data_IF_734309257206
#
_entry.id   IF_734309257206
#
_cell.length_a   1.000
_cell.length_b   1.000
_cell.length_c   1.000
_cell.angle_alpha   90.00
_cell.angle_beta   90.00
_cell.angle_gamma   90.00
#
_symmetry.space_group_name_H-M   'P 1'
#
loop_
_entity.id
_entity.type
_entity.pdbx_description
1 polymer ?
#
# COMPACT_ATOMS: atom_id res chain seq x y z
N UNK A 1 11.56 -14.62 -10.43
CA UNK A 1 11.65 -13.09 -9.66
C UNK A 1 10.49 -13.42 -8.81
N UNK A 2 10.65 -12.56 -7.99
CA UNK A 2 9.30 -12.06 -7.06
C UNK A 2 8.78 -11.40 -7.56
N UNK A 3 7.39 -11.83 -7.16
CA UNK A 3 6.19 -11.42 -7.81
C UNK A 3 5.90 -9.95 -7.13
N UNK A 4 5.26 -8.77 -8.00
CA UNK A 4 4.40 -7.77 -7.59
C UNK A 4 3.12 -7.46 -7.72
N UNK A 5 2.39 -7.59 -7.15
CA UNK A 5 1.05 -7.93 -7.72
C UNK A 5 0.38 -6.22 -6.91
N UNK A 6 -0.56 -5.82 -7.42
CA UNK A 6 -1.50 -4.29 -7.35
C UNK A 6 -2.70 -4.70 -6.94
N UNK A 7 -3.22 -3.79 -6.06
CA UNK A 7 -4.62 -4.21 -5.66
C UNK A 7 -5.20 -3.22 -6.87
N UNK A 8 -6.82 -3.06 -6.76
CA UNK A 8 -7.29 -1.85 -7.53
C UNK A 8 -7.07 -0.60 -7.19
N UNK A 9 -7.05 -0.44 -5.41
CA UNK A 9 -7.29 0.91 -4.08
C UNK A 9 -6.19 1.27 -4.41
N UNK A 10 -4.79 0.40 -4.34
CA UNK A 10 -3.58 0.88 -4.51
C UNK A 10 -3.42 1.31 -5.48
N UNK A 11 -3.51 1.11 -6.97
CA UNK A 11 -3.56 1.51 -8.25
C UNK A 11 -4.04 3.32 -7.94
N UNK A 12 -5.28 3.02 -7.28
CA UNK A 12 -5.90 4.36 -7.01
C UNK A 12 -5.11 5.36 -6.11
N UNK A 13 -4.78 4.69 -5.41
CA UNK A 13 -3.53 5.92 -4.37
C UNK A 13 -2.56 6.22 -5.00
N UNK A 14 -2.08 5.58 -5.58
CA UNK A 14 -0.80 5.70 -6.29
C UNK A 14 -1.15 7.20 -7.71
N UNK A 15 -1.96 6.94 -8.50
CA UNK A 15 -2.67 7.57 -9.10
C UNK A 15 -3.11 8.94 -8.61
N UNK A 16 -3.52 9.22 -7.55
CA UNK A 16 -3.94 10.16 -6.70
C UNK A 16 -3.02 11.43 -6.25
N UNK A 17 -1.83 10.28 -5.88
CA UNK A 17 -0.44 11.05 -5.12
C UNK A 17 0.10 11.59 -6.51
N UNK A 18 0.45 10.74 -7.39
CA UNK A 18 0.96 11.52 -8.62
C UNK A 18 0.63 12.61 -9.15
N UNK A 19 -0.96 12.61 -9.43
CA UNK A 19 -1.96 13.55 -9.82
C UNK A 19 -1.61 14.78 -8.91
N UNK A 20 -1.17 14.58 -7.09
CA UNK A 20 -1.72 15.94 -6.33
C UNK A 20 -0.30 16.52 -6.55
N UNK A 21 0.99 15.32 -6.94
CA UNK A 21 1.90 16.36 -6.43
C UNK A 21 2.51 16.77 -7.81
N UNK A 22 2.08 16.26 -8.86
CA UNK A 22 2.65 16.74 -10.56
C UNK A 22 2.05 18.05 -10.45
N UNK A 23 0.83 18.46 -9.84
CA UNK A 23 0.66 19.91 -9.79
C UNK A 23 1.36 20.91 -9.30
N UNK A 24 1.75 20.10 -8.56
CA UNK A 24 3.12 21.01 -7.42
C UNK A 24 3.98 21.34 -7.77
N UNK A 25 4.78 19.80 -7.86
CA UNK A 25 6.03 19.89 -8.10
C UNK A 25 6.36 18.37 -9.18
N UNK A 26 6.11 18.26 -10.50
CA UNK A 26 6.31 17.20 -10.99
C UNK A 26 8.14 16.70 -10.96
N UNK A 27 8.82 17.35 -10.27
CA UNK A 27 10.65 16.15 -10.27
C UNK A 27 10.30 16.01 -8.46
N UNK A 28 9.03 16.23 -7.66
CA UNK A 28 9.30 15.64 -6.76
C UNK A 28 7.78 13.80 -6.76
N UNK A 29 6.92 14.45 -7.60
CA UNK A 29 6.64 13.42 -8.39
C UNK A 29 6.95 12.03 -8.74
N UNK A 30 8.23 12.43 -9.58
CA UNK A 30 9.11 11.13 -10.56
C UNK A 30 9.81 10.67 -9.17
N UNK A 31 10.77 11.10 -8.41
CA UNK A 31 11.09 11.06 -7.40
C UNK A 31 10.67 10.33 -6.42
N UNK A 32 9.62 10.63 -6.14
CA UNK A 32 8.70 9.64 -5.18
C UNK A 32 8.30 8.33 -5.75
N UNK A 33 7.81 8.25 -7.56
CA UNK A 33 7.61 7.14 -7.82
C UNK A 33 8.45 6.30 -7.81
N UNK A 34 9.65 6.68 -8.22
CA UNK A 34 10.94 5.85 -8.64
C UNK A 34 11.37 5.06 -6.56
N UNK A 35 11.34 6.09 -5.75
CA UNK A 35 11.43 5.29 -4.36
C UNK A 35 10.58 4.23 -4.05
N UNK A 36 8.76 4.42 -4.24
CA UNK A 36 7.97 3.83 -3.94
C UNK A 36 8.57 2.13 -4.89
N UNK A 37 8.76 2.76 -6.07
CA UNK A 37 9.04 1.07 -7.13
C UNK A 37 10.42 0.54 -6.34
N UNK A 38 11.00 1.20 -5.76
CA UNK A 38 12.55 0.71 -5.07
C UNK A 38 12.16 0.01 -4.35
N UNK A 39 11.23 0.37 -3.11
CA UNK A 39 10.44 -0.24 -2.54
C UNK A 39 10.10 -1.24 -2.60
N UNK A 40 9.06 -1.38 -3.37
CA UNK A 40 8.35 -2.53 -3.65
C UNK A 40 8.77 -4.00 -4.23
N UNK A 41 10.07 -3.46 -4.98
CA UNK A 41 11.29 -4.42 -5.41
C UNK A 41 12.13 -5.10 -3.92
N UNK A 42 12.55 -4.23 -3.69
CA UNK A 42 12.97 -4.55 -2.02
C UNK A 42 11.99 -5.50 -1.37
N UNK A 43 10.74 -4.87 -0.73
CA UNK A 43 9.87 -5.94 -0.20
C UNK A 43 9.44 -7.34 -0.94
N UNK A 44 9.23 -7.16 -2.21
CA UNK A 44 9.58 -8.68 -3.12
C UNK A 44 10.47 -9.35 -2.57
N UNK A 45 11.57 -9.28 -2.91
CA UNK A 45 12.93 -9.92 -2.15
C UNK A 45 12.59 -10.32 -0.58
N UNK A 46 11.90 -9.77 0.07
CA UNK A 46 12.27 -9.59 1.61
C UNK A 46 10.87 -9.34 2.02
N UNK A 47 9.70 -10.34 1.73
CA UNK A 47 8.34 -9.66 2.45
C UNK A 47 8.27 -9.22 3.98
N UNK A 48 9.03 -10.35 4.43
CA UNK A 48 9.29 -9.92 6.02
C UNK A 48 10.01 -8.90 6.22
N UNK A 49 10.06 -7.61 6.03
CA UNK A 49 11.35 -6.47 5.97
C UNK A 49 10.07 -5.92 6.88
N UNK A 50 8.68 -5.72 6.08
CA UNK A 50 7.97 -4.52 6.82
C UNK A 50 7.58 -4.72 8.43
N UNK A 51 6.90 -4.00 8.84
CA UNK A 51 6.55 -4.08 10.47
C UNK A 51 5.08 -4.67 10.33
N UNK A 52 4.58 -6.06 10.88
CA UNK A 52 3.21 -6.24 11.26
C UNK A 52 2.48 -5.37 11.88
N UNK A 53 1.43 -5.69 10.98
CA UNK A 53 0.10 -4.80 11.40
C UNK A 53 -1.33 -5.80 11.71
N UNK A 54 -0.64 -6.83 12.53
CA UNK A 54 -1.63 -7.62 12.78
C UNK A 54 -2.83 -7.24 13.22
N UNK A 55 -2.31 -5.86 14.14
CA UNK A 55 -3.98 -5.22 15.23
C UNK A 55 -4.25 -4.83 13.77
N UNK A 56 -4.01 -4.56 12.59
CA UNK A 56 -5.46 -3.90 11.35
C UNK A 56 -5.81 -4.86 10.68
N UNK A 57 -5.03 -6.13 10.28
CA UNK A 57 -6.05 -7.23 9.51
C UNK A 57 -4.42 -7.86 9.82
N UNK A 58 -5.00 -9.54 9.96
CA UNK A 58 -3.93 -10.42 10.13
C UNK A 58 -3.21 -10.92 8.76
N UNK A 59 -1.61 -11.03 8.84
CA UNK A 59 -0.19 -11.24 8.31
C UNK A 59 -0.55 -9.43 7.14
N UNK A 60 -1.08 -8.45 7.85
CA UNK A 60 -0.94 -7.24 6.97
C UNK A 60 0.56 -7.04 7.43
N UNK A 61 1.47 -6.06 6.21
CA UNK A 61 2.58 -5.63 6.87
C UNK A 61 2.61 -3.99 6.41
N UNK A 62 3.40 -3.26 7.24
CA UNK A 62 3.35 -1.91 7.09
C UNK A 62 4.85 -1.71 6.78
N UNK A 63 5.29 -0.80 5.66
CA UNK A 63 6.49 -0.44 5.11
C UNK A 63 6.54 1.30 4.57
N UNK A 64 7.05 2.21 5.46
CA UNK A 64 7.56 3.62 4.98
C UNK A 64 8.32 3.70 4.16
N UNK A 65 7.86 4.88 3.37
CA UNK A 65 8.69 5.58 2.15
C UNK A 65 8.88 6.83 2.27
N UNK A 66 9.18 7.76 2.67
CA UNK A 66 9.77 8.89 3.16
C UNK A 66 7.83 9.33 4.06
N UNK A 67 7.07 10.24 3.53
CA UNK A 67 6.11 10.62 3.71
C UNK A 67 5.13 9.82 3.54
N UNK A 68 5.10 8.54 2.66
CA UNK A 68 3.77 7.82 2.57
C UNK A 68 4.19 6.22 3.52
N UNK A 69 2.70 5.35 3.73
CA UNK A 69 3.42 4.44 4.12
C UNK A 69 2.54 3.11 3.07
N UNK A 70 3.43 1.94 2.92
CA UNK A 70 3.01 0.91 1.91
C UNK A 70 2.65 -0.37 2.82
N UNK A 71 1.10 -0.39 2.09
CA UNK A 71 0.29 -1.42 2.40
C UNK A 71 0.55 -2.59 2.21
N UNK A 72 1.16 -4.02 2.53
CA UNK A 72 1.30 -5.00 1.74
C UNK A 72 1.22 -6.64 2.64
N UNK A 73 0.66 -7.46 1.65
CA UNK A 73 0.71 -8.38 2.12
C UNK A 73 2.09 -9.48 1.60
N UNK A 74 2.83 -10.22 1.96
CA UNK A 74 3.95 -11.38 2.38
C UNK A 74 2.92 -12.32 1.25
N UNK A 75 3.62 -12.91 0.01
CA UNK A 75 3.11 -13.87 -0.72
C UNK A 75 4.32 -14.92 -0.55
N UNK A 76 4.00 -15.95 -1.07
CA UNK A 76 4.80 -17.60 -1.40
C UNK A 76 5.85 -16.88 -2.33
N UNK A 77 5.71 -16.21 -3.48
CA UNK A 77 6.42 -15.88 -4.57
C UNK A 77 6.94 -14.26 -4.57
N UNK A 78 6.44 -13.45 -3.35
CA UNK A 78 6.64 -12.21 -3.78
C UNK A 78 5.73 -11.38 -2.90
N UNK A 79 5.13 -10.29 -3.23
CA UNK A 79 4.07 -9.63 -2.08
C UNK A 79 2.83 -9.13 -2.79
N UNK A 80 1.79 -8.63 -2.50
CA UNK A 80 0.39 -7.92 -2.79
C UNK A 80 0.86 -6.48 -2.00
N UNK A 81 0.49 -5.67 -2.74
CA UNK A 81 0.68 -4.21 -2.41
C UNK A 81 -0.64 -3.58 -1.74
N UNK A 82 -1.45 -3.58 -0.93
CA UNK A 82 -2.74 -3.56 -0.54
C UNK A 82 -3.43 -1.88 -0.71
N UNK A 83 -2.38 -0.94 -0.43
CA UNK A 83 -2.62 0.33 -0.42
C UNK A 83 -1.36 1.24 -0.18
N UNK A 84 -1.30 2.20 -0.78
CA UNK A 84 -0.38 3.48 -0.31
C UNK A 84 -0.71 4.66 0.19
N UNK A 85 -0.26 4.88 1.37
CA UNK A 85 -1.35 6.45 2.09
C UNK A 85 -0.09 7.25 2.13
N UNK A 86 -0.65 8.34 2.69
CA UNK A 86 -0.47 9.27 2.95
C UNK A 86 0.25 9.31 4.64
N UNK A 87 1.14 9.18 5.20
CA UNK A 87 1.37 9.30 6.37
C UNK A 87 0.92 10.18 7.71
N UNK A 88 0.58 11.13 6.93
CA UNK A 88 0.06 12.30 8.17
C UNK A 88 -1.35 12.65 7.13
N UNK A 89 -1.86 12.32 6.30
CA UNK A 89 -3.24 12.70 5.46
C UNK A 89 -4.39 11.52 6.08
N UNK A 90 -3.66 10.67 6.03
CA UNK A 90 -4.85 9.27 5.95
C UNK A 90 -4.69 8.36 7.01
N UNK A 91 -4.19 8.59 8.01
CA UNK A 91 -4.33 7.84 9.42
C UNK A 91 -5.23 8.55 9.91
N UNK A 92 -5.89 9.62 10.03
CA UNK A 92 -7.24 9.99 10.67
C UNK A 92 -8.20 9.88 10.06
N UNK A 93 -8.15 9.86 8.43
CA UNK A 93 -9.13 9.58 7.56
C UNK A 93 -9.47 7.91 7.22
N UNK A 94 -8.43 7.01 7.44
CA UNK A 94 -8.62 5.38 7.75
C UNK A 94 -8.85 5.10 8.95
N UNK A 95 -8.91 5.80 10.20
CA UNK A 95 -9.05 5.09 11.51
C UNK A 95 -10.51 6.20 11.94
N UNK A 96 -11.16 6.53 11.13
CA UNK A 96 -12.42 7.54 11.55
C UNK A 96 -13.49 5.96 10.97
N UNK A 97 -13.02 5.01 11.82
CA UNK A 97 -13.82 3.97 11.72
C UNK A 97 -15.59 3.80 12.61
N UNK A 98 -15.87 4.88 12.39
CA UNK A 98 -17.69 4.51 12.55
C UNK A 98 -18.38 4.16 10.62
N UNK A 99 -17.27 4.00 9.65
CA UNK A 99 -17.98 3.29 8.95
C UNK A 99 -17.78 1.83 8.42
N UNK A 100 -18.52 0.61 9.06
CA UNK A 100 -18.51 -0.40 8.78
C UNK A 100 -17.98 -1.35 7.08
N UNK A 101 -18.30 -0.09 6.03
CA UNK A 101 -18.32 -0.25 4.66
C UNK A 101 -16.81 -0.22 4.12
N UNK A 102 -15.84 0.25 5.18
CA UNK A 102 -14.55 0.19 4.22
C UNK A 102 -13.83 -0.87 4.98
N UNK A 103 -14.09 -1.53 6.18
CA UNK A 103 -13.42 -3.28 6.52
C UNK A 103 -14.27 -4.20 5.71
N UNK A 104 -15.56 -3.80 4.98
CA UNK A 104 -15.59 -4.91 4.01
C UNK A 104 -14.89 -4.48 2.80
N UNK A 105 -14.91 -3.32 2.45
CA UNK A 105 -13.91 -3.62 1.31
C UNK A 105 -12.34 -4.23 0.87
N UNK A 106 -11.86 -3.57 2.50
CA UNK A 106 -11.03 -4.36 2.54
C UNK A 106 -10.92 -5.71 2.86
N UNK A 107 -11.71 -6.36 2.73
CA UNK A 107 -11.89 -7.98 2.94
C UNK A 107 -12.55 -8.71 2.07
N UNK A 108 -13.44 -7.96 1.25
CA UNK A 108 -14.12 -8.25 -0.25
C UNK A 108 -13.07 -7.88 -0.99
N UNK A 109 -11.89 -7.22 -0.98
CA UNK A 109 -11.07 -6.86 -2.55
C UNK A 109 -9.93 -7.71 -2.16
N UNK A 110 -9.57 -9.01 -0.86
CA UNK A 110 -8.45 -9.43 -0.71
C UNK A 110 -7.95 -10.70 -0.57
N UNK A 111 -9.44 -11.38 -0.66
CA UNK A 111 -9.73 -12.98 -0.75
C UNK A 111 -9.69 -13.94 -2.10
N UNK A 112 -9.42 -14.05 -2.74
CA UNK A 112 -9.85 -15.08 -3.49
C UNK A 112 -10.65 -15.75 -3.38
N UNK A 113 -12.00 -15.80 -3.81
CA UNK A 113 -12.93 -16.65 -3.70
C UNK A 113 -12.15 -18.05 -3.73
N UNK A 114 -12.81 -19.05 -2.85
CA UNK A 114 -12.32 -20.42 -2.61
C UNK A 114 -13.09 -20.93 -3.80
N UNK A 115 -12.26 -21.60 -4.69
CA UNK A 115 -12.99 -22.48 -5.58
C UNK A 115 -13.76 -23.54 -5.07
#
# INVERSE_FOLDING_TARGET
>A
MSKIIFSPSARLDLKQVNSYLAGKNPQAARILKEKIQQACKKLAKFPNLGRRRDELIPRLRSFPVEDYLIFYFPLENGIEIARVVSGYRDLDAMFDLDQESDRINLRVSFFPAPQ
#
